data_IF_075103826699
#
_entry.id   IF_075103826699
#
_cell.length_a   1.000
_cell.length_b   1.000
_cell.length_c   1.000
_cell.angle_alpha   90.00
_cell.angle_beta   90.00
_cell.angle_gamma   90.00
#
_symmetry.space_group_name_H-M   'P 1'
#
loop_
_entity.id
_entity.type
_entity.pdbx_description
1 polymer ?
#
# COMPACT_ATOMS: atom_id res chain seq x y z
N UNK A 1 37.64 -20.08 0.57
CA UNK A 1 39.21 -20.21 0.08
C UNK A 1 39.45 -19.04 -0.53
N UNK A 2 40.70 -18.44 -0.87
CA UNK A 2 40.92 -17.86 -2.19
C UNK A 2 39.14 -16.88 -2.94
N UNK A 3 39.60 -15.64 -3.18
CA UNK A 3 40.52 -14.38 -3.31
C UNK A 3 39.79 -13.01 -3.08
N UNK A 4 40.19 -11.81 -1.88
CA UNK A 4 41.49 -11.57 -2.33
C UNK A 4 42.42 -10.42 -2.95
N UNK A 5 42.38 -9.35 -2.51
CA UNK A 5 42.96 -8.33 -2.93
C UNK A 5 42.85 -6.94 -4.29
N UNK A 6 43.35 -5.90 -3.76
CA UNK A 6 43.53 -4.51 -4.73
C UNK A 6 42.35 -3.81 -4.64
N UNK A 7 42.69 -2.36 -3.98
CA UNK A 7 43.81 -1.37 -4.10
C UNK A 7 43.33 0.02 -3.28
N UNK A 8 44.12 0.09 -2.14
CA UNK A 8 45.43 0.75 -1.94
C UNK A 8 45.73 2.21 -2.62
N UNK A 9 45.49 3.33 -1.45
CA UNK A 9 46.40 4.83 -1.61
C UNK A 9 45.75 5.15 -0.17
N UNK A 10 46.33 6.58 -0.69
CA UNK A 10 47.78 6.69 0.03
C UNK A 10 48.08 6.37 1.50
N UNK A 11 49.64 6.56 2.28
CA UNK A 11 50.85 6.35 1.98
C UNK A 11 51.80 8.13 2.27
N UNK A 12 52.19 8.12 3.57
CA UNK A 12 53.23 8.59 4.17
C UNK A 12 52.78 10.27 4.91
N UNK A 13 53.34 10.29 5.65
CA UNK A 13 54.20 11.48 6.22
C UNK A 13 53.83 11.77 7.60
N UNK A 14 54.68 12.18 8.95
CA UNK A 14 56.52 12.03 8.81
C UNK A 14 56.41 12.20 10.12
N UNK A 15 57.69 11.92 10.62
CA UNK A 15 58.99 12.26 11.50
C UNK A 15 58.48 12.94 12.70
N UNK A 16 58.83 13.35 13.74
CA UNK A 16 59.84 12.25 14.75
C UNK A 16 60.27 13.02 16.01
N UNK A 17 61.05 12.73 17.17
CA UNK A 17 61.63 13.44 18.07
C UNK A 17 61.04 13.63 19.48
N UNK A 18 60.73 13.09 20.23
CA UNK A 18 60.69 12.90 21.57
C UNK A 18 62.08 13.25 22.38
N UNK A 19 62.65 14.35 23.04
CA UNK A 19 63.78 14.42 23.98
C UNK A 19 63.88 15.46 24.41
N UNK A 20 64.30 15.96 25.53
CA UNK A 20 65.25 17.06 26.29
C UNK A 20 63.96 18.33 27.06
N UNK A 21 63.90 18.82 27.77
CA UNK A 21 64.27 18.28 28.90
C UNK A 21 64.82 19.79 29.77
N UNK A 22 64.36 20.29 30.70
CA UNK A 22 65.16 21.02 32.03
C UNK A 22 63.99 20.80 33.11
N UNK A 23 64.56 20.28 34.49
CA UNK A 23 65.58 20.80 35.32
C UNK A 23 65.77 22.10 35.74
N UNK A 24 64.99 22.75 36.94
CA UNK A 24 65.62 22.71 38.17
C UNK A 24 64.96 23.15 39.42
N UNK A 25 65.08 22.21 40.16
CA UNK A 25 64.35 22.41 41.83
C UNK A 25 64.62 23.57 42.84
N UNK A 26 64.64 24.16 43.44
CA UNK A 26 65.17 25.07 44.45
C UNK A 26 66.50 24.32 45.45
N UNK A 27 67.14 25.54 45.95
CA UNK A 27 68.07 25.03 47.01
C UNK A 27 68.30 26.09 47.69
N UNK A 28 68.17 26.46 49.09
CA UNK A 28 68.22 27.29 50.16
C UNK A 28 69.65 28.01 50.21
N UNK A 29 70.03 29.09 50.45
CA UNK A 29 70.94 30.07 51.42
C UNK A 29 71.14 31.57 51.49
N UNK A 30 71.65 31.51 52.47
CA UNK A 30 71.19 33.15 53.65
C UNK A 30 72.51 33.88 53.11
N UNK A 31 72.55 35.24 53.75
CA UNK A 31 73.29 35.45 54.55
C UNK A 31 73.49 37.73 55.30
N UNK A 32 72.95 38.31 55.15
CA UNK A 32 73.92 39.30 55.86
C UNK A 32 74.18 40.20 54.73
N UNK A 33 74.09 42.11 55.68
CA UNK A 33 74.30 42.81 56.53
C UNK A 33 73.08 44.09 57.09
N UNK A 34 72.94 43.95 57.80
CA UNK A 34 72.37 45.14 58.77
C UNK A 34 73.66 46.48 58.36
N UNK A 35 73.44 47.55 59.38
CA UNK A 35 71.66 48.01 59.43
C UNK A 35 72.06 50.01 59.30
N UNK A 36 71.04 50.48 59.36
CA UNK A 36 70.87 51.93 59.87
C UNK A 36 70.14 52.35 61.35
N UNK A 37 70.82 52.87 61.96
CA UNK A 37 70.06 53.39 63.59
C UNK A 37 70.46 55.11 63.56
N UNK A 38 68.89 55.24 64.04
CA UNK A 38 69.06 56.57 64.45
C UNK A 38 67.08 56.59 65.00
N UNK A 39 66.61 56.10 66.38
CA UNK A 39 66.77 56.55 67.63
C UNK A 39 65.66 57.63 67.83
N UNK A 40 65.30 57.26 69.10
CA UNK A 40 64.17 58.21 69.70
C UNK A 40 63.59 59.18 69.49
N UNK A 41 62.36 59.65 69.52
CA UNK A 41 61.37 60.41 69.58
C UNK A 41 59.73 60.50 69.91
N UNK A 42 59.36 59.87 70.98
CA UNK A 42 57.82 59.94 71.16
C UNK A 42 57.66 61.25 71.85
N UNK A 43 57.37 62.30 71.32
CA UNK A 43 56.18 63.52 71.71
C UNK A 43 54.95 62.64 71.74
N UNK A 44 54.21 62.63 72.96
CA UNK A 44 53.38 62.23 73.19
C UNK A 44 52.40 64.14 73.07
N UNK A 45 51.44 64.31 71.96
CA UNK A 45 50.50 65.22 72.58
C UNK A 45 49.52 65.22 71.30
N UNK A 46 48.33 64.18 71.66
CA UNK A 46 47.20 63.95 71.52
C UNK A 46 46.39 65.28 71.62
N UNK A 47 45.66 66.28 70.94
CA UNK A 47 44.51 66.77 71.23
C UNK A 47 44.14 66.60 71.00
N UNK A 48 42.56 67.21 72.37
CA UNK A 48 41.79 66.50 72.15
C UNK A 48 40.89 66.38 71.12
N UNK A 49 39.44 65.43 70.54
CA UNK A 49 39.25 64.77 69.70
C UNK A 49 37.90 66.08 68.83
N UNK A 50 37.96 66.38 67.89
CA UNK A 50 37.13 66.91 67.05
C UNK A 50 35.95 65.59 66.30
N UNK A 51 35.03 65.25 67.30
CA UNK A 51 34.43 64.06 66.87
C UNK A 51 33.64 64.97 65.11
N UNK A 52 33.77 64.38 64.07
CA UNK A 52 33.04 64.37 62.60
C UNK A 52 32.52 63.41 62.85
N UNK A 53 31.04 63.49 62.68
CA UNK A 53 30.18 62.68 62.50
C UNK A 53 30.60 61.57 61.03
N UNK A 54 30.12 60.66 61.64
CA UNK A 54 30.28 59.70 60.35
C UNK A 54 29.56 59.83 59.41
N UNK A 55 30.19 60.71 57.95
CA UNK A 55 29.66 60.53 56.78
C UNK A 55 29.24 59.26 56.74
N UNK A 56 27.98 58.53 56.33
CA UNK A 56 27.40 57.42 55.76
C UNK A 56 28.15 57.18 54.48
N UNK A 57 29.28 56.73 54.36
CA UNK A 57 29.95 56.10 52.66
C UNK A 57 28.31 54.86 52.43
N UNK A 58 27.36 55.28 51.99
CA UNK A 58 26.61 54.80 50.51
C UNK A 58 27.39 54.09 50.22
N UNK A 59 27.01 52.77 50.27
CA UNK A 59 28.39 51.61 49.61
C UNK A 59 27.41 51.58 48.00
N UNK A 60 27.90 52.52 47.86
CA UNK A 60 27.25 52.17 45.82
C UNK A 60 27.88 51.50 45.48
N UNK A 61 27.43 50.37 44.76
CA UNK A 61 27.92 49.48 43.83
C UNK A 61 27.78 49.94 42.42
N UNK A 62 28.72 50.25 41.80
CA UNK A 62 28.91 50.79 40.18
C UNK A 62 29.36 49.78 39.48
N UNK A 63 28.49 49.19 38.39
CA UNK A 63 29.18 48.70 37.53
C UNK A 63 28.68 48.62 36.09
N UNK A 64 29.64 48.26 35.18
CA UNK A 64 29.42 48.18 33.57
C UNK A 64 28.33 47.71 33.27
N UNK A 65 26.98 48.14 32.22
CA UNK A 65 26.11 47.37 31.85
C UNK A 65 26.05 47.62 30.01
N UNK A 66 25.25 46.87 29.56
CA UNK A 66 24.86 46.78 28.10
C UNK A 66 23.17 47.14 28.06
N UNK A 67 22.79 48.02 27.13
CA UNK A 67 21.61 47.50 26.84
C UNK A 67 21.42 46.31 25.66
N UNK A 68 19.98 45.67 25.78
CA UNK A 68 20.39 44.38 25.09
C UNK A 68 18.11 44.17 24.86
N UNK A 69 17.55 43.76 24.04
CA UNK A 69 16.08 43.77 23.95
C UNK A 69 15.95 42.58 24.45
N UNK A 70 14.41 42.51 24.94
CA UNK A 70 13.99 41.56 26.04
C UNK A 70 13.89 40.19 24.73
N UNK A 71 13.66 40.17 23.90
CA UNK A 71 13.96 39.06 23.18
C UNK A 71 14.92 39.20 21.67
N UNK A 72 15.44 38.82 21.34
CA UNK A 72 16.33 38.42 20.57
C UNK A 72 16.12 37.14 19.66
N UNK A 73 16.68 36.68 18.43
CA UNK A 73 17.09 35.53 17.51
C UNK A 73 18.19 35.66 16.54
N UNK A 74 19.47 34.99 16.88
CA UNK A 74 19.88 34.77 15.37
C UNK A 74 19.68 33.74 14.48
N UNK A 75 19.27 33.96 13.18
CA UNK A 75 18.09 33.17 12.83
C UNK A 75 19.13 32.74 11.31
N UNK A 76 18.99 31.63 10.90
CA UNK A 76 20.13 30.36 10.38
C UNK A 76 18.97 30.24 8.89
N UNK A 77 19.19 29.39 8.25
CA UNK A 77 18.81 28.70 7.19
C UNK A 77 18.59 26.94 7.51
N UNK A 78 17.29 27.03 7.32
CA UNK A 78 17.28 25.09 8.02
C UNK A 78 17.63 24.47 6.45
N UNK A 79 17.50 24.62 5.53
CA UNK A 79 18.42 24.21 3.99
C UNK A 79 19.52 25.26 3.92
N UNK A 80 20.64 24.20 3.17
CA UNK A 80 21.55 24.90 2.53
C UNK A 80 21.02 25.09 1.49
N UNK A 81 21.77 26.67 0.35
CA UNK A 81 21.37 27.04 -0.83
C UNK A 81 21.75 28.26 -1.28
N UNK A 82 21.44 28.23 -2.58
CA UNK A 82 21.37 30.05 -3.04
C UNK A 82 20.38 30.47 -3.00
N UNK A 83 20.73 32.00 -2.02
CA UNK A 83 19.62 33.05 -1.80
C UNK A 83 19.06 33.39 -3.81
N UNK A 84 17.93 33.30 -3.59
CA UNK A 84 17.21 33.83 -4.19
C UNK A 84 17.12 35.28 -4.12
N UNK A 85 15.94 35.50 -3.27
CA UNK A 85 15.76 36.94 -2.74
C UNK A 85 15.85 37.26 -1.45
N UNK A 86 16.50 38.38 -1.08
CA UNK A 86 16.43 39.00 0.30
C UNK A 86 15.29 39.89 0.30
N UNK A 87 14.19 39.71 1.59
CA UNK A 87 13.06 40.49 1.32
C UNK A 87 12.87 41.86 2.06
N UNK A 88 13.68 41.31 2.69
CA UNK A 88 13.86 42.40 4.10
C UNK A 88 15.32 43.23 4.11
N UNK A 89 15.33 44.31 4.86
CA UNK A 89 16.89 45.49 5.06
C UNK A 89 16.97 45.74 6.76
N UNK A 90 18.15 46.19 6.86
CA UNK A 90 18.46 46.30 8.19
C UNK A 90 17.58 47.89 8.69
N UNK A 91 16.30 47.77 9.81
CA UNK A 91 15.58 48.44 10.40
C UNK A 91 14.61 48.10 9.98
N UNK A 92 13.98 46.96 9.23
CA UNK A 92 13.01 46.89 9.31
C UNK A 92 12.03 46.08 10.19
N UNK A 93 10.59 46.64 10.33
CA UNK A 93 10.03 45.82 11.10
C UNK A 93 8.98 44.97 10.32
N UNK A 94 9.12 43.49 10.80
CA UNK A 94 8.80 42.57 10.69
C UNK A 94 7.55 41.59 11.55
N UNK A 95 6.41 41.04 11.25
CA UNK A 95 5.59 40.42 11.86
C UNK A 95 5.73 39.26 11.76
N UNK A 96 5.18 37.83 12.84
CA UNK A 96 5.59 36.75 12.91
C UNK A 96 4.75 36.11 11.82
N UNK A 97 5.72 34.82 11.93
CA UNK A 97 5.88 34.40 10.61
C UNK A 97 6.40 34.83 8.60
N UNK A 98 6.73 36.17 8.87
CA UNK A 98 6.79 36.59 7.44
C UNK A 98 7.78 36.16 6.87
N UNK A 99 8.21 36.02 5.81
CA UNK A 99 9.46 35.61 5.02
C UNK A 99 10.08 36.67 4.93
N UNK A 100 11.39 36.58 5.13
CA UNK A 100 12.58 37.22 5.35
C UNK A 100 13.79 36.72 4.35
N UNK A 101 13.79 35.22 4.01
CA UNK A 101 14.77 35.08 2.79
C UNK A 101 14.48 34.13 2.26
N UNK A 102 14.04 34.51 0.67
CA UNK A 102 14.27 32.77 0.32
C UNK A 102 15.25 31.95 -0.54
N UNK A 103 15.49 30.94 -0.60
CA UNK A 103 16.15 30.01 -1.54
C UNK A 103 15.72 29.35 -2.85
N UNK A 104 16.79 29.12 -3.81
CA UNK A 104 16.44 28.83 -5.24
C UNK A 104 14.88 27.52 -4.64
N UNK A 105 14.47 27.29 -4.74
CA UNK A 105 13.43 26.44 -3.90
C UNK A 105 12.68 25.77 -5.50
N UNK A 106 13.42 25.68 -6.95
CA UNK A 106 13.42 24.99 -8.20
C UNK A 106 13.04 23.49 -8.18
N UNK A 107 14.08 22.88 -7.52
CA UNK A 107 14.34 21.56 -7.30
C UNK A 107 13.37 21.08 -6.14
N UNK A 108 12.86 21.41 -5.22
CA UNK A 108 12.38 21.46 -3.92
C UNK A 108 10.76 21.56 -4.93
N UNK A 109 10.17 22.39 -5.85
CA UNK A 109 9.15 22.28 -6.28
C UNK A 109 9.05 21.55 -7.41
N UNK A 110 10.06 21.11 -8.29
CA UNK A 110 9.84 19.80 -8.41
C UNK A 110 9.18 18.53 -7.68
N UNK A 111 10.07 18.06 -6.36
CA UNK A 111 10.23 17.14 -6.15
C UNK A 111 8.21 16.93 -5.12
N UNK A 112 7.93 18.22 -4.97
CA UNK A 112 6.61 18.32 -4.51
C UNK A 112 5.79 18.34 -5.89
N UNK A 113 6.13 18.44 -7.12
CA UNK A 113 5.38 17.47 -8.23
C UNK A 113 5.38 16.36 -8.64
N UNK A 114 6.24 15.66 -8.17
CA UNK A 114 6.82 14.34 -8.59
C UNK A 114 6.13 13.29 -7.54
N UNK A 115 6.20 14.23 -6.02
CA UNK A 115 5.56 13.75 -4.94
C UNK A 115 3.90 13.41 -4.88
N UNK A 116 3.30 14.56 -5.54
CA UNK A 116 2.16 15.02 -5.63
C UNK A 116 1.31 13.40 -6.65
N UNK A 117 2.36 13.73 -7.86
CA UNK A 117 1.75 12.71 -9.32
C UNK A 117 1.68 11.47 -8.41
N UNK A 118 2.68 10.77 -7.90
CA UNK A 118 2.66 9.38 -7.48
C UNK A 118 2.08 9.41 -6.47
N UNK A 119 1.58 10.46 -5.49
CA UNK A 119 0.61 10.08 -4.57
C UNK A 119 -1.23 9.97 -5.46
N UNK A 120 -1.33 11.02 -6.24
CA UNK A 120 -2.54 10.73 -7.43
C UNK A 120 -2.68 9.43 -7.89
N UNK A 121 -1.49 8.90 -8.71
CA UNK A 121 -1.40 7.79 -9.09
C UNK A 121 -1.84 6.30 -7.93
N UNK A 122 -1.05 6.40 -6.86
CA UNK A 122 -1.56 5.75 -5.83
C UNK A 122 -2.86 5.35 -5.15
N UNK A 123 -3.40 6.75 -5.47
CA UNK A 123 -4.73 6.96 -5.45
C UNK A 123 -5.56 6.05 -6.24
N UNK A 124 -5.70 6.58 -7.32
CA UNK A 124 -6.35 5.79 -8.15
C UNK A 124 -6.01 4.34 -8.44
N UNK A 125 -5.04 3.97 -8.17
CA UNK A 125 -4.60 2.20 -7.87
C UNK A 125 -5.51 1.67 -6.86
N UNK A 126 -5.49 2.43 -5.79
CA UNK A 126 -6.18 1.91 -4.61
C UNK A 126 -8.00 1.84 -4.86
N UNK A 127 -8.35 3.25 -5.65
CA UNK A 127 -9.88 3.38 -5.92
C UNK A 127 -10.09 1.96 -6.98
N UNK A 128 -9.18 1.91 -8.34
CA UNK A 128 -9.34 0.61 -8.87
C UNK A 128 -9.54 -0.77 -8.34
N UNK A 129 -8.88 -0.98 -7.24
CA UNK A 129 -8.54 -2.12 -6.46
C UNK A 129 -10.37 -1.97 -5.53
N UNK A 130 -10.63 -0.75 -4.63
CA UNK A 130 -12.23 -0.39 -4.44
C UNK A 130 -13.17 -1.24 -4.99
N UNK A 131 -13.08 -0.22 -6.31
CA UNK A 131 -14.35 -0.44 -7.30
C UNK A 131 -14.26 -2.00 -7.68
N UNK A 132 -13.20 -2.85 -7.79
CA UNK A 132 -13.91 -3.98 -7.79
C UNK A 132 -13.78 -4.70 -9.16
N UNK A 133 -14.70 -5.60 -9.42
CA UNK A 133 -14.62 -6.25 -10.81
C UNK A 133 -15.52 -5.34 -12.03
N UNK A 134 -15.31 -5.28 -12.76
CA UNK A 134 -16.09 -4.71 -14.02
C UNK A 134 -17.70 -5.35 -14.04
N UNK A 135 -18.44 -4.28 -14.13
CA UNK A 135 -19.86 -4.92 -14.56
C UNK A 135 -19.90 -6.23 -15.78
N UNK A 136 -18.96 -5.79 -16.77
CA UNK A 136 -18.90 -6.57 -17.92
C UNK A 136 -18.40 -8.12 -17.55
N UNK A 137 -17.88 -7.43 -16.89
CA UNK A 137 -16.66 -9.27 -16.33
C UNK A 137 -17.71 -10.24 -15.52
N UNK A 138 -18.84 -9.58 -14.32
CA UNK A 138 -19.55 -9.95 -13.90
C UNK A 138 -20.33 -11.00 -14.71
N UNK A 139 -21.13 -9.93 -15.53
CA UNK A 139 -22.38 -10.27 -16.56
C UNK A 139 -21.70 -11.35 -17.06
N UNK A 140 -20.25 -11.72 -18.13
CA UNK A 140 -19.76 -12.48 -18.43
C UNK A 140 -19.88 -14.04 -18.22
N UNK A 141 -19.08 -13.74 -16.84
CA UNK A 141 -19.18 -15.07 -15.91
C UNK A 141 -20.62 -15.32 -15.37
N UNK A 142 -21.45 -14.71 -15.11
CA UNK A 142 -22.81 -14.82 -15.16
C UNK A 142 -23.15 -15.91 -16.43
N UNK A 143 -23.33 -15.43 -17.45
CA UNK A 143 -23.72 -15.77 -18.56
C UNK A 143 -23.29 -17.22 -18.89
N UNK A 144 -21.99 -17.25 -18.82
CA UNK A 144 -21.52 -19.20 -18.59
C UNK A 144 -22.34 -19.68 -17.64
N UNK A 145 -22.15 -19.28 -16.31
CA UNK A 145 -23.06 -20.01 -15.39
C UNK A 145 -24.48 -20.50 -16.01
N UNK A 146 -24.95 -19.38 -16.40
CA UNK A 146 -26.60 -19.36 -17.08
C UNK A 146 -26.49 -20.63 -18.06
N UNK A 147 -25.68 -20.49 -19.21
CA UNK A 147 -25.04 -21.58 -19.89
C UNK A 147 -25.09 -22.50 -19.73
N UNK A 148 -24.72 -23.51 -18.73
CA UNK A 148 -24.16 -24.33 -18.26
C UNK A 148 -25.18 -24.71 -17.31
N UNK A 149 -26.05 -24.29 -16.80
CA UNK A 149 -27.17 -24.36 -16.18
C UNK A 149 -27.97 -24.76 -17.44
N UNK A 150 -28.36 -24.14 -18.27
CA UNK A 150 -28.87 -24.88 -19.73
C UNK A 150 -28.62 -25.85 -20.57
N UNK A 151 -27.35 -26.29 -19.83
CA UNK A 151 -26.66 -27.34 -20.82
C UNK A 151 -27.10 -28.54 -19.67
N UNK A 152 -27.24 -28.02 -18.03
CA UNK A 152 -27.78 -29.23 -17.92
C UNK A 152 -29.09 -29.63 -17.73
N UNK A 153 -29.73 -28.78 -17.94
CA UNK A 153 -31.15 -29.11 -18.32
C UNK A 153 -31.53 -29.57 -19.17
N UNK A 154 -30.58 -29.49 -20.55
CA UNK A 154 -31.04 -29.98 -21.64
C UNK A 154 -30.37 -31.49 -21.53
N UNK A 155 -29.43 -31.39 -20.84
CA UNK A 155 -29.13 -33.79 -20.67
C UNK A 155 -30.24 -33.77 -19.85
N UNK A 156 -30.61 -33.38 -18.11
CA UNK A 156 -31.80 -33.80 -18.01
C UNK A 156 -32.96 -34.49 -18.58
N UNK A 157 -33.73 -33.31 -18.82
CA UNK A 157 -34.65 -33.40 -19.57
C UNK A 157 -34.56 -33.68 -20.77
N UNK A 158 -32.95 -33.81 -22.12
CA UNK A 158 -33.44 -34.46 -23.01
C UNK A 158 -33.22 -35.90 -22.84
N UNK A 159 -32.87 -36.67 -21.98
CA UNK A 159 -32.30 -37.78 -21.68
C UNK A 159 -33.60 -38.34 -20.74
N UNK A 160 -34.52 -37.98 -20.29
CA UNK A 160 -35.95 -38.24 -19.22
C UNK A 160 -36.71 -38.82 -20.47
N UNK A 161 -37.01 -37.69 -21.60
CA UNK A 161 -38.15 -37.44 -22.12
C UNK A 161 -38.17 -38.00 -23.75
N UNK A 162 -36.85 -37.90 -24.25
CA UNK A 162 -36.43 -38.01 -26.03
C UNK A 162 -35.54 -39.45 -25.89
N UNK A 163 -34.87 -39.33 -25.50
CA UNK A 163 -33.62 -40.48 -26.24
C UNK A 163 -34.17 -41.35 -24.88
N UNK A 164 -34.13 -42.05 -23.39
CA UNK A 164 -34.59 -42.95 -23.27
C UNK A 164 -35.84 -43.56 -23.52
N UNK A 165 -36.65 -43.09 -23.61
CA UNK A 165 -38.32 -42.96 -23.82
C UNK A 165 -38.46 -43.94 -25.62
N UNK A 166 -37.86 -43.07 -26.08
CA UNK A 166 -37.25 -44.01 -27.85
C UNK A 166 -36.78 -44.94 -27.82
N UNK A 167 -35.61 -45.89 -26.99
CA UNK A 167 -34.87 -46.89 -26.48
C UNK A 167 -36.15 -47.53 -26.02
N UNK A 168 -36.57 -47.43 -25.44
CA UNK A 168 -37.88 -48.16 -24.73
C UNK A 168 -38.65 -48.59 -25.55
N UNK A 169 -39.55 -47.84 -26.32
CA UNK A 169 -40.25 -48.06 -27.26
C UNK A 169 -39.51 -49.26 -28.22
N UNK A 170 -38.61 -49.00 -28.66
CA UNK A 170 -37.73 -49.82 -29.83
C UNK A 170 -37.46 -51.43 -28.68
N UNK A 171 -37.43 -51.40 -28.26
CA UNK A 171 -37.37 -52.23 -27.10
C UNK A 171 -38.95 -53.34 -27.22
N UNK A 172 -39.81 -52.86 -26.93
CA UNK A 172 -41.12 -52.87 -26.82
C UNK A 172 -41.53 -53.06 -28.65
N UNK A 173 -41.04 -52.48 -29.11
CA UNK A 173 -41.94 -52.71 -30.82
C UNK A 173 -40.86 -54.37 -31.30
N UNK A 174 -39.47 -54.29 -31.09
CA UNK A 174 -38.82 -55.74 -30.99
C UNK A 174 -39.60 -56.99 -30.36
N UNK A 175 -40.13 -56.35 -29.20
CA UNK A 175 -40.83 -57.38 -28.73
C UNK A 175 -42.19 -58.02 -29.04
N UNK A 176 -42.90 -56.97 -29.21
CA UNK A 176 -43.47 -56.98 -30.24
C UNK A 176 -43.60 -57.61 -31.68
N UNK A 177 -42.99 -57.53 -32.13
CA UNK A 177 -42.06 -58.30 -33.42
C UNK A 177 -41.98 -59.80 -33.27
N UNK A 178 -41.20 -60.18 -32.17
CA UNK A 178 -41.42 -61.39 -31.88
C UNK A 178 -42.57 -62.14 -31.32
N UNK A 179 -43.00 -61.26 -30.45
CA UNK A 179 -44.77 -62.15 -29.76
C UNK A 179 -45.45 -62.67 -31.48
N UNK A 180 -45.54 -61.40 -32.42
CA UNK A 180 -46.34 -61.45 -33.70
C UNK A 180 -45.60 -63.02 -33.92
N UNK A 181 -44.43 -63.09 -34.60
CA UNK A 181 -43.59 -64.52 -34.85
C UNK A 181 -44.06 -65.44 -33.93
N UNK A 182 -44.20 -65.53 -33.00
CA UNK A 182 -44.81 -66.95 -31.52
C UNK A 182 -46.16 -66.60 -32.34
N UNK A 183 -47.26 -65.91 -32.79
CA UNK A 183 -48.68 -65.62 -32.84
C UNK A 183 -48.42 -66.76 -34.47
N UNK A 184 -47.43 -67.04 -35.15
CA UNK A 184 -47.53 -68.07 -36.31
C UNK A 184 -48.88 -67.14 -37.32
N UNK A 185 -48.80 -68.48 -38.22
CA UNK A 185 -49.70 -67.98 -39.29
C UNK A 185 -51.58 -68.13 -38.59
N UNK A 186 -51.88 -66.94 -39.04
CA UNK A 186 -53.37 -66.18 -38.72
C UNK A 186 -54.41 -67.83 -38.94
N UNK A 187 -55.59 -67.86 -38.47
CA UNK A 187 -56.01 -69.27 -38.22
C UNK A 187 -57.01 -68.33 -39.64
N UNK A 188 -57.35 -67.53 -40.41
CA UNK A 188 -58.03 -66.81 -41.55
C UNK A 188 -56.55 -67.57 -43.32
N UNK A 189 -55.55 -67.44 -42.80
CA UNK A 189 -54.25 -67.79 -43.58
C UNK A 189 -54.09 -69.37 -43.82
N UNK A 190 -54.68 -70.00 -42.62
CA UNK A 190 -54.55 -71.48 -42.70
C UNK A 190 -56.18 -72.09 -43.10
N UNK A 191 -56.78 -71.45 -42.53
CA UNK A 191 -58.17 -72.01 -43.39
C UNK A 191 -58.26 -71.94 -45.07
N UNK A 192 -57.28 -70.72 -45.59
CA UNK A 192 -57.07 -70.26 -46.94
C UNK A 192 -56.40 -71.45 -47.52
N UNK A 193 -55.40 -71.89 -47.05
CA UNK A 193 -54.14 -72.71 -47.45
C UNK A 193 -54.96 -73.89 -47.36
N UNK A 194 -55.77 -74.74 -46.62
CA UNK A 194 -56.43 -75.68 -46.55
C UNK A 194 -57.47 -75.55 -47.75
N UNK A 195 -57.98 -74.21 -47.58
CA UNK A 195 -59.10 -74.81 -48.99
C UNK A 195 -58.67 -74.77 -50.34
N UNK A 196 -57.16 -74.20 -50.43
CA UNK A 196 -56.32 -74.13 -52.04
C UNK A 196 -55.77 -75.56 -52.07
N UNK A 197 -55.39 -76.34 -50.83
CA UNK A 197 -55.23 -77.84 -50.60
C UNK A 197 -56.43 -78.67 -51.33
N UNK A 198 -57.26 -78.56 -50.87
CA UNK A 198 -58.96 -79.50 -50.89
C UNK A 198 -59.26 -78.76 -52.73
N UNK A 199 -59.51 -77.74 -53.20
CA UNK A 199 -59.15 -77.50 -54.45
C UNK A 199 -57.94 -78.07 -55.54
N UNK A 200 -56.80 -77.94 -55.62
CA UNK A 200 -55.81 -78.77 -55.60
C UNK A 200 -55.98 -79.59 -56.05
N UNK A 201 -56.67 -80.99 -55.14
CA UNK A 201 -56.75 -82.13 -54.53
C UNK A 201 -58.16 -82.69 -55.80
N UNK A 202 -59.35 -81.56 -55.88
CA UNK A 202 -60.06 -82.02 -56.31
C UNK A 202 -59.38 -81.72 -58.45
N UNK A 203 -58.95 -80.91 -58.44
CA UNK A 203 -58.42 -80.88 -59.91
C UNK A 203 -57.50 -82.38 -60.12
N UNK A 204 -56.49 -82.61 -59.20
CA UNK A 204 -55.77 -84.07 -59.37
C UNK A 204 -57.01 -84.78 -59.75
N UNK A 205 -57.89 -85.48 -58.71
CA UNK A 205 -59.05 -86.08 -58.97
C UNK A 205 -59.76 -85.94 -60.74
N UNK A 206 -59.80 -84.59 -61.26
CA UNK A 206 -60.88 -84.52 -62.59
C UNK A 206 -59.35 -84.95 -63.48
N UNK A 207 -58.11 -84.49 -63.13
CA UNK A 207 -57.05 -85.08 -64.45
C UNK A 207 -57.01 -86.60 -64.44
N UNK A 208 -56.75 -86.91 -63.30
CA UNK A 208 -56.77 -88.45 -62.69
C UNK A 208 -57.54 -89.40 -63.69
N UNK A 209 -59.14 -88.69 -63.47
CA UNK A 209 -60.22 -89.64 -64.36
C UNK A 209 -59.85 -89.48 -65.69
N UNK A 210 -59.47 -88.12 -66.28
CA UNK A 210 -59.47 -88.12 -67.99
C UNK A 210 -58.07 -88.64 -68.48
N UNK A 211 -56.94 -88.94 -67.63
CA UNK A 211 -55.99 -89.76 -67.88
C UNK A 211 -56.22 -91.29 -67.98
N UNK A 212 -57.24 -91.94 -66.89
CA UNK A 212 -57.88 -92.64 -66.44
C UNK A 212 -57.91 -93.40 -67.99
N UNK A 213 -59.08 -92.47 -68.38
CA UNK A 213 -59.84 -92.37 -70.03
C UNK A 213 -58.97 -92.36 -71.24
N UNK A 214 -57.52 -92.49 -71.15
CA UNK A 214 -56.90 -92.70 -72.25
C UNK A 214 -55.62 -93.35 -72.48
N UNK A 215 -55.58 -93.56 -70.88
CA UNK A 215 -54.19 -94.85 -70.41
C UNK A 215 -53.64 -95.77 -71.37
N UNK A 216 -54.57 -96.57 -72.28
CA UNK A 216 -54.30 -97.27 -73.10
C UNK A 216 -53.86 -97.40 -74.29
N UNK A 217 -53.66 -96.20 -74.57
CA UNK A 217 -52.75 -95.56 -75.50
C UNK A 217 -51.40 -95.81 -75.39
N UNK A 218 -50.41 -96.26 -76.42
CA UNK A 218 -48.57 -96.56 -76.37
C UNK A 218 -47.87 -95.02 -76.28
N UNK A 219 -48.76 -94.38 -76.88
CA UNK A 219 -48.10 -92.65 -76.91
C UNK A 219 -48.89 -92.14 -75.73
N UNK A 220 -49.43 -92.27 -74.42
CA UNK A 220 -50.13 -91.88 -73.45
C UNK A 220 -49.33 -90.74 -73.15
N UNK A 221 -48.39 -90.89 -72.78
CA UNK A 221 -47.20 -89.77 -72.17
C UNK A 221 -46.57 -88.07 -73.00
N UNK A 222 -46.78 -88.49 -74.19
CA UNK A 222 -47.27 -87.28 -74.91
C UNK A 222 -48.51 -86.48 -75.38
N UNK A 223 -49.86 -87.23 -74.70
CA UNK A 223 -50.84 -86.69 -74.81
C UNK A 223 -51.05 -85.61 -73.35
N UNK A 224 -51.92 -84.60 -73.92
CA UNK A 224 -52.08 -82.89 -73.12
C UNK A 224 -52.59 -83.42 -71.59
N UNK A 225 -53.54 -84.58 -71.37
CA UNK A 225 -54.13 -85.47 -70.15
C UNK A 225 -52.65 -86.20 -69.34
N UNK A 226 -51.55 -86.43 -69.72
CA UNK A 226 -50.58 -86.93 -69.18
C UNK A 226 -50.44 -85.32 -68.22
N UNK A 227 -49.59 -84.57 -69.11
CA UNK A 227 -49.00 -82.98 -68.48
C UNK A 227 -50.20 -82.55 -68.01
N UNK A 228 -51.51 -82.07 -67.85
CA UNK A 228 -52.48 -82.19 -66.78
C UNK A 228 -52.77 -82.66 -65.51
N UNK A 229 -52.49 -84.06 -65.43
CA UNK A 229 -52.12 -84.54 -64.60
C UNK A 229 -50.72 -84.49 -63.74
N UNK A 230 -50.26 -84.62 -64.39
CA UNK A 230 -48.26 -83.90 -63.87
C UNK A 230 -48.85 -82.45 -63.14
N UNK A 231 -48.97 -81.64 -63.94
CA UNK A 231 -49.23 -79.80 -63.48
C UNK A 231 -50.45 -79.81 -62.28
N UNK A 232 -51.89 -80.77 -62.58
CA UNK A 232 -52.13 -80.84 -61.39
C UNK A 232 -51.59 -81.70 -60.01
N UNK A 233 -51.04 -82.67 -60.41
CA UNK A 233 -50.05 -82.85 -58.72
C UNK A 233 -49.23 -82.08 -58.56
N UNK A 234 -48.23 -81.78 -59.48
CA UNK A 234 -47.55 -80.42 -58.67
C UNK A 234 -48.08 -78.91 -58.42
N UNK A 235 -49.14 -78.73 -58.42
CA UNK A 235 -49.74 -78.14 -57.52
C UNK A 235 -50.56 -78.12 -56.33
N UNK A 236 -51.05 -79.65 -56.67
CA UNK A 236 -51.62 -79.89 -55.18
C UNK A 236 -50.35 -80.29 -54.25
N UNK A 237 -49.07 -80.90 -54.64
CA UNK A 237 -47.42 -80.47 -53.98
C UNK A 237 -46.90 -79.33 -53.20
N UNK A 238 -46.92 -78.47 -54.20
CA UNK A 238 -47.08 -76.99 -53.34
C UNK A 238 -47.74 -76.30 -52.64
N UNK A 239 -49.38 -76.92 -53.04
CA UNK A 239 -50.28 -76.43 -51.57
C UNK A 239 -50.30 -76.61 -50.77
N UNK A 240 -49.58 -78.34 -51.05
CA UNK A 240 -49.53 -79.18 -49.31
C UNK A 240 -48.02 -78.57 -48.53
N UNK A 241 -46.92 -77.89 -49.67
CA UNK A 241 -45.99 -77.59 -48.72
C UNK A 241 -46.24 -76.72 -47.98
N UNK A 242 -46.82 -75.56 -49.43
CA UNK A 242 -47.00 -74.11 -48.26
C UNK A 242 -48.54 -74.29 -47.09
N UNK A 243 -48.72 -74.91 -47.26
CA UNK A 243 -50.05 -75.27 -45.40
C UNK A 243 -48.61 -75.77 -44.54
N UNK A 244 -48.21 -77.34 -45.14
CA UNK A 244 -47.01 -77.31 -43.70
C UNK A 244 -46.26 -76.20 -43.40
N UNK A 245 -45.44 -75.37 -44.26
CA UNK A 245 -44.37 -74.36 -43.91
C UNK A 245 -45.86 -73.44 -42.99
N UNK A 246 -46.41 -73.07 -43.27
CA UNK A 246 -47.67 -72.79 -42.39
C UNK A 246 -48.07 -73.07 -41.34
N UNK A 247 -48.00 -74.52 -40.99
CA UNK A 247 -48.65 -74.93 -39.69
C UNK A 247 -47.04 -75.27 -38.70
N UNK A 248 -45.87 -75.38 -39.12
CA UNK A 248 -44.39 -75.39 -38.85
C UNK A 248 -44.14 -74.59 -37.71
N UNK A 249 -44.51 -73.58 -37.88
CA UNK A 249 -44.12 -72.16 -37.33
C UNK A 249 -42.85 -71.55 -37.78
N UNK A 250 -42.52 -70.25 -36.51
CA UNK A 250 -41.42 -69.53 -36.96
C UNK A 250 -40.25 -70.57 -37.09
N UNK A 251 -39.23 -69.91 -38.04
CA UNK A 251 -37.43 -70.76 -38.04
C UNK A 251 -36.84 -70.61 -36.64
N UNK A 252 -35.86 -71.50 -36.32
CA UNK A 252 -34.83 -71.30 -35.90
C UNK A 252 -34.06 -69.69 -36.10
N UNK A 253 -34.14 -69.83 -37.42
CA UNK A 253 -33.27 -68.40 -38.09
C UNK A 253 -34.20 -67.09 -37.55
N UNK A 254 -35.57 -66.92 -37.98
CA UNK A 254 -36.56 -66.14 -37.39
C UNK A 254 -36.72 -65.65 -36.46
N UNK A 255 -36.36 -66.64 -35.18
CA UNK A 255 -36.48 -66.23 -33.45
C UNK A 255 -35.01 -66.06 -33.43
N UNK A 256 -34.41 -66.55 -33.86
CA UNK A 256 -32.78 -65.59 -33.83
C UNK A 256 -31.99 -64.94 -34.36
N UNK A 257 -33.06 -64.06 -35.44
CA UNK A 257 -32.92 -62.59 -35.84
C UNK A 257 -33.63 -62.03 -34.65
N UNK A 258 -35.10 -61.86 -34.27
CA UNK A 258 -35.98 -61.64 -33.14
C UNK A 258 -35.04 -61.21 -32.04
N UNK A 259 -34.32 -62.58 -31.84
CA UNK A 259 -33.88 -61.95 -30.32
C UNK A 259 -32.65 -61.63 -30.92
N UNK A 260 -31.94 -61.12 -31.80
CA UNK A 260 -30.68 -60.39 -31.80
C UNK A 260 -31.45 -58.64 -31.92
N UNK A 261 -32.69 -58.28 -32.61
CA UNK A 261 -32.98 -57.15 -32.71
C UNK A 261 -33.50 -56.91 -31.03
N UNK A 262 -33.95 -57.97 -30.21
CA UNK A 262 -34.06 -57.14 -28.93
C UNK A 262 -33.26 -57.03 -27.89
N UNK A 263 -31.84 -58.30 -28.37
CA UNK A 263 -30.78 -57.60 -27.74
C UNK A 263 -29.92 -56.30 -28.39
N UNK A 264 -29.94 -56.01 -29.26
CA UNK A 264 -29.55 -54.70 -29.85
C UNK A 264 -30.40 -53.20 -29.35
N UNK A 265 -32.13 -53.52 -29.32
CA UNK A 265 -32.38 -52.18 -28.68
C UNK A 265 -32.16 -52.51 -27.20
N UNK A 266 -31.72 -53.57 -26.67
CA UNK A 266 -31.76 -53.34 -25.59
C UNK A 266 -30.35 -52.94 -24.72
N UNK A 267 -29.22 -52.99 -25.36
CA UNK A 267 -28.07 -52.83 -25.26
C UNK A 267 -28.21 -51.38 -25.82
N UNK A 268 -28.48 -50.93 -26.87
CA UNK A 268 -28.60 -49.34 -26.70
C UNK A 268 -29.66 -48.57 -25.44
N UNK A 269 -30.95 -49.70 -25.13
CA UNK A 269 -31.07 -48.55 -24.01
C UNK A 269 -29.88 -48.55 -22.26
N UNK A 270 -29.84 -49.64 -22.56
CA UNK A 270 -28.72 -49.96 -21.12
C UNK A 270 -27.44 -49.08 -21.32
N UNK A 271 -26.98 -48.67 -22.68
CA UNK A 271 -26.01 -47.89 -22.96
C UNK A 271 -26.15 -46.46 -22.50
N UNK A 272 -27.46 -46.18 -22.86
CA UNK A 272 -28.17 -44.89 -22.81
C UNK A 272 -28.61 -44.80 -20.99
N UNK A 273 -28.59 -45.77 -20.32
CA UNK A 273 -28.94 -45.49 -18.81
C UNK A 273 -27.93 -45.61 -18.17
N UNK A 274 -26.79 -46.06 -18.75
CA UNK A 274 -25.64 -46.36 -18.23
C UNK A 274 -24.80 -44.50 -18.43
N UNK A 275 -24.39 -43.75 -19.34
CA UNK A 275 -23.99 -42.61 -19.64
C UNK A 275 -24.82 -41.60 -19.26
N UNK A 276 -25.96 -41.47 -18.72
CA UNK A 276 -26.89 -40.79 -18.59
C UNK A 276 -26.72 -40.54 -17.06
N UNK A 277 -26.14 -40.62 -15.86
CA UNK A 277 -25.49 -40.61 -14.49
C UNK A 277 -24.16 -39.65 -14.46
N UNK A 278 -23.27 -40.29 -15.43
CA UNK A 278 -21.78 -39.86 -15.60
C UNK A 278 -21.98 -38.37 -16.40
N UNK A 279 -22.84 -38.49 -17.58
CA UNK A 279 -22.95 -36.98 -18.08
C UNK A 279 -23.72 -35.54 -16.86
N UNK A 280 -24.68 -36.19 -16.40
CA UNK A 280 -25.54 -35.74 -15.58
C UNK A 280 -24.28 -34.96 -13.96
N UNK A 281 -23.90 -35.89 -13.72
CA UNK A 281 -22.25 -35.90 -13.05
C UNK A 281 -21.14 -34.45 -13.79
N UNK A 282 -20.87 -35.12 -14.71
CA UNK A 282 -20.25 -33.83 -15.35
C UNK A 282 -20.79 -32.31 -14.99
N UNK A 283 -21.90 -32.19 -16.03
CA UNK A 283 -22.82 -30.97 -16.00
C UNK A 283 -22.65 -30.68 -14.81
N UNK A 284 -23.16 -31.16 -13.62
CA UNK A 284 -23.19 -30.57 -12.05
C UNK A 284 -21.83 -30.08 -11.76
N UNK A 285 -20.62 -30.83 -12.15
CA UNK A 285 -19.47 -30.41 -12.03
C UNK A 285 -18.90 -28.89 -12.23
N UNK A 286 -18.97 -28.46 -14.13
CA UNK A 286 -19.22 -28.11 -14.42
C UNK A 286 -19.73 -26.23 -14.34
N UNK A 287 -21.50 -26.64 -13.77
CA UNK A 287 -21.97 -25.47 -12.84
C UNK A 287 -21.14 -25.26 -11.33
N UNK A 288 -20.52 -26.10 -10.88
CA UNK A 288 -19.68 -25.52 -9.11
C UNK A 288 -18.58 -25.09 -9.49
N UNK A 289 -18.05 -25.78 -10.65
CA UNK A 289 -17.08 -24.80 -11.26
C UNK A 289 -17.06 -23.01 -11.13
N UNK A 290 -18.10 -23.15 -12.46
CA UNK A 290 -18.31 -21.69 -12.61
C UNK A 290 -19.02 -20.57 -11.56
N UNK A 291 -20.11 -21.58 -11.07
CA UNK A 291 -20.66 -20.78 -9.64
C UNK A 291 -19.35 -20.50 -8.75
N UNK A 292 -17.92 -21.49 -8.34
CA UNK A 292 -17.30 -20.90 -7.67
C UNK A 292 -15.78 -19.80 -8.58
N UNK A 293 -15.76 -19.55 -9.83
CA UNK A 293 -15.53 -19.11 -10.67
C UNK A 293 -16.17 -17.19 -10.74
N UNK A 294 -17.81 -17.18 -10.97
CA UNK A 294 -18.34 -15.99 -10.60
C UNK A 294 -17.98 -15.66 -8.79
N UNK A 295 -17.71 -16.18 -7.72
CA UNK A 295 -17.68 -15.56 -6.83
C UNK A 295 -17.12 -15.21 -6.41
N UNK A 296 -15.24 -16.20 -7.12
CA UNK A 296 -14.08 -15.67 -6.82
C UNK A 296 -13.85 -14.18 -7.92
N UNK A 297 -14.82 -13.96 -8.49
CA UNK A 297 -14.76 -12.68 -9.77
C UNK A 297 -15.47 -11.97 -8.84
N UNK A 298 -16.67 -11.99 -8.34
CA UNK A 298 -17.80 -10.98 -7.80
C UNK A 298 -16.76 -10.55 -6.09
N UNK A 299 -15.94 -11.32 -5.17
CA UNK A 299 -15.06 -11.11 -4.24
C UNK A 299 -13.79 -9.93 -4.78
N UNK A 300 -13.37 -10.16 -6.25
CA UNK A 300 -12.37 -8.68 -6.32
C UNK A 300 -10.96 -8.95 -5.75
N UNK A 301 -10.67 -7.71 -5.39
CA UNK A 301 -9.50 -7.65 -4.41
C UNK A 301 -9.68 -8.15 -3.38
N UNK A 302 -8.03 -8.38 -3.11
CA UNK A 302 -8.35 -8.62 -1.70
C UNK A 302 -8.25 -8.36 -0.73
N UNK A 303 -8.72 -8.42 0.81
CA UNK A 303 -8.42 -7.28 1.77
C UNK A 303 -6.61 -7.19 1.96
N UNK A 304 -6.05 -7.74 1.49
CA UNK A 304 -4.36 -7.44 1.85
C UNK A 304 -3.99 -7.02 0.75
N UNK A 305 -5.06 -7.56 -0.30
CA UNK A 305 -4.44 -6.21 -1.23
C UNK A 305 -4.71 -4.47 -1.33
N UNK A 306 -5.95 -4.95 -1.00
CA UNK A 306 -6.35 -3.17 -0.84
C UNK A 306 -5.75 -2.72 0.59
N UNK A 307 -5.52 -3.39 1.95
CA UNK A 307 -4.48 -2.74 2.98
C UNK A 307 -2.84 -2.54 2.47
N UNK A 308 -2.14 -2.91 1.15
CA UNK A 308 -1.18 -3.02 1.14
C UNK A 308 -0.89 -1.41 -0.17
N UNK A 309 -2.44 -1.33 -0.79
CA UNK A 309 -2.53 -0.62 -1.64
C UNK A 309 -3.18 1.35 -0.92
N UNK A 310 -3.36 1.10 0.50
CA UNK A 310 -3.82 1.67 1.39
C UNK A 310 -2.57 2.05 1.81
N UNK A 311 -1.81 1.11 2.62
CA UNK A 311 -0.24 1.28 3.19
C UNK A 311 0.97 2.24 2.03
N UNK A 312 0.49 1.84 0.61
CA UNK A 312 1.14 2.70 -0.65
C UNK A 312 0.90 4.27 -0.45
N UNK A 313 -0.21 4.40 -0.48
CA UNK A 313 -1.23 5.68 -0.39
C UNK A 313 -0.72 6.57 0.58
N UNK A 314 -0.10 5.67 1.98
CA UNK A 314 0.31 6.49 3.64
C UNK A 314 1.95 6.52 3.29
N UNK A 315 2.40 6.13 2.09
CA UNK A 315 3.70 5.88 1.98
C UNK A 315 4.14 7.31 1.24
N UNK A 316 3.18 7.15 0.03
CA UNK A 316 3.40 8.34 -1.25
C UNK A 316 3.28 9.39 -0.19
N UNK A 317 1.76 9.52 0.49
CA UNK A 317 1.68 11.11 1.37
C UNK A 317 2.86 11.16 2.10
N UNK A 318 3.64 9.98 2.92
CA UNK A 318 4.64 10.74 3.50
C UNK A 318 5.57 11.70 2.86
N UNK A 319 5.88 11.00 1.44
CA UNK A 319 6.90 11.14 0.31
C UNK A 319 6.31 12.59 0.36
N UNK A 320 5.26 12.91 0.04
CA UNK A 320 4.83 14.52 -0.19
C UNK A 320 5.12 15.75 1.03
N UNK A 321 4.35 14.86 1.97
CA UNK A 321 4.98 15.74 3.20
C UNK A 321 6.26 16.09 3.82
N UNK A 322 7.47 15.32 3.43
CA UNK A 322 8.99 15.21 3.06
C UNK A 322 9.52 16.37 2.37
N UNK A 323 8.82 16.34 0.95
CA UNK A 323 8.76 17.49 0.06
C UNK A 323 8.28 18.94 0.15
N UNK A 324 7.28 18.56 1.18
CA UNK A 324 6.56 20.01 1.41
C UNK A 324 7.59 20.57 2.29
N UNK A 325 8.01 20.02 3.26
CA UNK A 325 8.84 20.18 4.66
C UNK A 325 10.15 20.77 3.85
N UNK A 326 10.93 20.10 3.12
CA UNK A 326 11.65 20.42 2.37
C UNK A 326 11.79 22.02 1.70
N UNK A 327 10.98 22.32 1.06
CA UNK A 327 10.38 23.20 0.45
C UNK A 327 10.12 24.27 1.23
N UNK A 328 9.13 24.41 2.46
CA UNK A 328 9.22 25.31 3.38
C UNK A 328 10.28 25.37 4.20
N UNK A 329 11.49 24.95 4.40
CA UNK A 329 13.08 25.04 4.80
C UNK A 329 13.72 25.84 3.82
N UNK A 330 13.06 26.29 2.59
CA UNK A 330 13.73 26.95 1.62
C UNK A 330 13.27 28.63 1.99
N UNK A 331 12.44 28.54 3.31
CA UNK A 331 11.97 30.02 3.11
C UNK A 331 12.65 30.70 4.64
N UNK A 332 13.05 31.51 5.03
CA UNK A 332 13.31 32.35 6.42
C UNK A 332 11.61 33.08 7.19
N UNK A 333 11.67 32.21 7.83
CA UNK A 333 10.30 33.12 9.18
C UNK A 333 11.05 33.03 10.20
N UNK A 334 9.90 34.77 10.36
CA UNK A 334 10.46 35.75 11.39
C UNK A 334 9.88 34.84 12.82
N UNK A 335 10.14 33.97 13.96
CA UNK A 335 9.48 33.37 14.72
C UNK A 335 8.85 34.25 16.12
N UNK A 336 8.97 35.86 15.66
CA UNK A 336 8.09 36.70 16.39
C UNK A 336 7.98 38.18 15.87
N UNK A 337 7.52 39.01 16.06
CA UNK A 337 7.51 40.53 15.60
C UNK A 337 8.42 41.13 16.15
N UNK A 338 9.13 41.95 15.35
CA UNK A 338 10.59 42.88 16.14
C UNK A 338 11.10 43.53 14.71
N UNK A 339 12.52 44.26 14.89
CA UNK A 339 13.35 44.55 13.86
C UNK A 339 14.29 44.28 13.87
N UNK A 340 14.42 44.18 12.15
CA UNK A 340 15.83 43.34 11.88
C UNK A 340 16.83 44.66 12.30
N UNK A 341 17.61 43.68 12.65
CA UNK A 341 18.79 44.89 13.18
C UNK A 341 20.67 43.88 12.35
N UNK A 342 20.79 43.23 11.78
CA UNK A 342 21.53 42.80 10.55
C UNK A 342 20.88 42.16 9.76
N UNK A 343 20.99 42.05 8.63
CA UNK A 343 21.32 41.30 7.49
C UNK A 343 22.40 40.84 6.72
N UNK A 344 23.30 39.87 6.96
CA UNK A 344 24.46 39.15 6.55
C UNK A 344 24.47 38.04 5.55
N UNK A 345 23.78 38.61 4.57
CA UNK A 345 23.29 37.59 3.21
C UNK A 345 23.40 38.11 1.72
N UNK A 346 23.87 37.91 1.04
CA UNK A 346 23.04 39.08 -0.32
C UNK A 346 22.28 38.10 -1.04
N UNK A 347 21.26 38.37 -2.33
CA UNK A 347 21.30 37.44 -3.46
C UNK A 347 22.43 36.88 -4.49
N UNK A 348 22.09 35.70 -4.36
CA UNK A 348 23.12 35.08 -5.05
C UNK A 348 24.60 34.51 -4.44
N UNK A 349 24.25 34.32 -2.98
CA UNK A 349 25.06 34.13 -1.94
C UNK A 349 24.91 32.48 -1.82
N UNK A 350 25.72 31.92 -1.57
CA UNK A 350 25.56 30.25 -1.05
C UNK A 350 25.88 30.08 0.48
N UNK A 351 24.48 29.74 1.06
CA UNK A 351 24.07 29.98 2.48
C UNK A 351 24.30 28.54 3.37
N UNK A 352 25.21 28.00 4.39
CA UNK A 352 25.16 26.31 4.82
C UNK A 352 24.92 27.03 6.80
N UNK A 353 24.35 26.86 7.15
CA UNK A 353 23.97 26.93 8.95
C UNK A 353 24.33 28.02 9.59
N UNK A 354 24.94 29.18 9.17
CA UNK A 354 25.64 29.87 9.80
C UNK A 354 24.39 31.32 10.05
N UNK A 355 24.36 31.97 10.78
CA UNK A 355 23.30 32.65 11.07
C UNK A 355 23.09 34.00 9.63
N UNK A 356 22.24 34.53 9.06
CA UNK A 356 22.19 35.34 8.19
C UNK A 356 21.12 36.34 8.45
N UNK A 357 20.48 36.54 9.14
CA UNK A 357 19.48 37.73 10.04
C UNK A 357 19.67 37.50 11.21
N UNK A 358 19.41 38.97 12.03
CA UNK A 358 19.42 38.99 13.56
C UNK A 358 18.33 39.50 13.79
N UNK A 359 17.49 39.06 14.32
CA UNK A 359 15.84 39.61 14.79
C UNK A 359 15.69 39.65 16.29
N UNK A 360 15.91 41.37 16.57
CA UNK A 360 15.09 41.85 17.74
C UNK A 360 13.99 42.38 18.20
N UNK A 361 13.20 42.51 19.46
CA UNK A 361 12.24 43.49 19.68
C UNK A 361 13.12 45.24 20.10
N UNK A 362 12.80 45.69 19.52
CA UNK A 362 13.50 46.81 20.18
C UNK A 362 12.14 48.06 20.96
N UNK A 363 11.20 47.45 21.03
CA UNK A 363 10.38 48.63 21.45
C UNK A 363 10.50 48.09 23.13
N UNK A 364 11.28 46.91 23.16
CA UNK A 364 11.41 46.62 24.84
C UNK A 364 12.72 45.82 25.14
N UNK A 365 13.59 47.29 25.65
CA UNK A 365 15.21 47.18 26.19
C UNK A 365 15.39 46.87 27.50
N UNK A 366 15.68 46.31 27.85
CA UNK A 366 16.52 45.31 29.49
C UNK A 366 18.29 45.72 29.63
N UNK A 367 18.27 45.92 30.03
CA UNK A 367 20.12 46.29 30.76
C UNK A 367 20.84 45.15 31.07
N UNK A 368 21.51 44.84 31.28
CA UNK A 368 22.31 43.80 31.59
C UNK A 368 23.72 44.03 31.82
N UNK A 369 24.32 43.68 33.48
CA UNK A 369 25.60 44.03 33.60
C UNK A 369 26.48 43.26 33.32
N UNK A 370 27.69 43.30 32.99
CA UNK A 370 28.73 42.76 32.56
C UNK A 370 29.80 42.25 33.43
N UNK A 371 30.20 43.08 34.54
CA UNK A 371 31.27 43.23 35.70
C UNK A 371 30.92 42.53 37.09
N UNK A 372 29.92 42.53 37.46
CA UNK A 372 29.03 42.37 38.81
C UNK A 372 29.85 41.09 39.54
N UNK A 373 30.74 41.32 40.12
CA UNK A 373 31.37 40.02 40.66
C UNK A 373 30.74 39.41 41.77
N UNK A 374 31.58 37.87 42.05
CA UNK A 374 30.94 37.16 43.28
C UNK A 374 30.84 38.14 44.38
N UNK A 375 31.43 38.87 45.04
CA UNK A 375 31.33 39.91 46.18
C UNK A 375 30.39 40.66 46.29
N UNK A 376 29.84 41.32 45.48
CA UNK A 376 29.00 42.39 45.05
C UNK A 376 27.61 41.62 45.06
N UNK A 377 27.36 40.42 43.90
CA UNK A 377 25.99 40.26 43.77
C UNK A 377 25.50 39.38 44.84
N UNK A 378 26.05 39.10 46.24
CA UNK A 378 25.82 39.04 47.38
C UNK A 378 24.65 39.99 47.96
N UNK A 379 25.17 41.12 47.87
CA UNK A 379 24.29 42.64 48.52
C UNK A 379 23.10 42.91 47.15
N UNK A 380 22.38 42.44 46.38
CA UNK A 380 22.51 42.71 45.56
C UNK A 380 20.68 41.49 45.40
N UNK A 381 19.72 41.90 45.66
CA UNK A 381 18.42 41.18 45.29
C UNK A 381 17.55 41.58 44.33
N UNK A 382 16.27 40.66 43.82
CA UNK A 382 15.79 41.17 43.28
C UNK A 382 14.25 42.32 43.69
N UNK A 383 14.29 43.10 43.20
CA UNK A 383 13.54 44.35 43.28
C UNK A 383 14.51 45.88 43.75
N UNK A 384 15.60 44.73 44.01
CA UNK A 384 16.31 46.66 44.00
C UNK A 384 16.41 47.72 43.01
N UNK A 385 16.48 48.68 43.56
CA UNK A 385 16.71 49.79 42.59
C UNK A 385 18.27 50.08 42.34
N UNK A 386 18.33 50.49 40.81
CA UNK A 386 19.60 50.74 40.25
C UNK A 386 19.55 52.64 39.82
N UNK A 387 20.37 53.40 39.64
CA UNK A 387 20.53 54.41 38.65
C UNK A 387 21.40 53.90 37.02
N UNK A 388 20.37 54.08 36.27
CA UNK A 388 20.94 53.71 34.89
C UNK A 388 21.81 55.28 34.42
N UNK A 389 22.94 55.13 33.93
CA UNK A 389 23.97 56.29 33.34
C UNK A 389 23.65 55.68 32.05
N UNK A 390 24.32 56.86 30.73
CA UNK A 390 24.15 55.96 29.32
C UNK A 390 25.40 57.03 29.39
N UNK A 391 26.76 56.17 28.62
CA UNK A 391 28.11 56.66 28.11
C UNK A 391 27.54 57.50 26.63
N UNK A 392 26.36 56.88 25.92
CA UNK A 392 26.24 57.97 24.97
C UNK A 392 25.24 58.86 24.49
N UNK A 393 24.34 59.11 25.95
CA UNK A 393 23.23 59.80 26.36
C UNK A 393 24.12 60.68 27.70
N UNK A 394 24.94 61.34 27.13
CA UNK A 394 25.50 62.32 28.75
C UNK A 394 23.90 63.28 29.02
N UNK A 395 23.46 63.89 30.54
CA UNK A 395 22.65 63.87 30.89
C UNK A 395 21.02 62.88 31.32
N UNK A 396 21.56 61.86 31.07
CA UNK A 396 20.18 60.92 30.89
C UNK A 396 20.99 59.76 31.87
N UNK A 397 20.23 60.09 33.52
CA UNK A 397 19.70 59.00 34.37
C UNK A 397 18.42 58.27 34.24
N UNK A 398 18.03 57.02 34.38
CA UNK A 398 16.92 56.65 34.57
C UNK A 398 17.03 55.64 35.85
N UNK A 399 15.71 55.71 36.41
CA UNK A 399 15.63 54.57 37.44
C UNK A 399 15.46 53.54 36.69
N UNK A 400 16.27 51.66 36.93
CA UNK A 400 15.70 50.64 36.70
C UNK A 400 15.30 49.67 38.22
N UNK A 401 14.78 48.51 37.31
CA UNK A 401 14.62 47.72 39.01
C UNK A 401 15.37 46.62 38.49
N UNK A 402 15.87 45.56 39.53
CA UNK A 402 16.58 44.53 39.11
C UNK A 402 15.42 43.38 38.87
N UNK A 403 14.78 42.98 37.86
CA UNK A 403 13.78 42.17 37.36
C UNK A 403 14.37 40.75 37.83
N UNK A 404 15.66 40.46 36.87
CA UNK A 404 16.23 38.88 37.62
C UNK A 404 18.22 38.88 37.83
N UNK A 405 18.63 38.26 38.60
CA UNK A 405 20.23 37.65 38.56
C UNK A 405 19.59 36.55 37.57
N UNK A 406 20.65 36.00 36.85
CA UNK A 406 21.22 35.09 36.15
C UNK A 406 22.04 34.22 36.82
N UNK A 407 21.43 32.90 37.34
CA UNK A 407 21.73 32.05 38.13
C UNK A 407 23.07 31.95 37.85
N UNK A 408 23.64 32.18 36.76
CA UNK A 408 25.29 31.39 36.13
C UNK A 408 26.27 32.25 35.92
N UNK A 409 27.11 32.46 37.14
CA UNK A 409 28.43 33.20 36.87
C UNK A 409 29.53 33.17 35.43
N UNK A 410 29.80 34.09 35.08
CA UNK A 410 30.89 33.23 33.71
C UNK A 410 32.09 33.97 34.23
N UNK A 411 33.08 33.55 34.39
CA UNK A 411 34.31 33.80 33.72
C UNK A 411 35.04 35.09 33.02
N UNK A 412 35.04 36.44 33.23
CA UNK A 412 35.47 37.51 33.19
C UNK A 412 37.21 37.94 33.45
N UNK A 413 37.74 37.41 32.48
CA UNK A 413 39.06 37.17 32.52
C UNK A 413 40.24 36.56 34.03
N UNK A 414 39.47 36.49 34.44
CA UNK A 414 39.78 35.27 36.06
C UNK A 414 38.97 35.52 37.09
N UNK A 415 38.02 36.92 36.59
CA UNK A 415 37.01 37.27 37.99
C UNK A 415 35.72 36.17 37.55
N UNK A 416 34.97 35.69 38.14
CA UNK A 416 33.42 35.58 38.13
C UNK A 416 32.19 36.54 38.62
N UNK A 417 31.66 36.60 37.54
CA UNK A 417 30.46 37.91 37.24
C UNK A 417 29.22 37.31 37.05
N UNK A 418 28.36 38.00 37.26
CA UNK A 418 27.44 37.62 37.74
C UNK A 418 26.14 38.77 36.73
N UNK A 419 25.60 38.28 35.16
CA UNK A 419 24.41 39.42 34.92
C UNK A 419 23.72 39.20 35.62
N UNK A 420 23.35 41.03 36.04
CA UNK A 420 21.79 41.07 36.51
C UNK A 420 20.93 41.56 35.12
N UNK A 421 19.92 41.03 35.23
CA UNK A 421 18.84 42.16 34.41
C UNK A 421 18.12 43.29 34.90
N UNK A 422 17.73 44.17 34.48
CA UNK A 422 17.49 45.61 35.32
C UNK A 422 16.18 46.02 33.98
N UNK A 423 14.71 46.35 34.61
CA UNK A 423 14.30 46.74 33.78
C UNK A 423 14.02 48.11 34.33
N UNK A 424 14.18 49.11 33.27
CA UNK A 424 14.04 50.81 33.33
C UNK A 424 12.87 51.05 33.22
N UNK A 425 12.64 52.04 34.33
CA UNK A 425 11.09 52.45 34.28
C UNK A 425 10.52 53.05 33.09
N UNK A 426 11.05 53.73 32.45
CA UNK A 426 11.23 54.32 31.31
C UNK A 426 12.25 54.44 30.33
N UNK A 427 11.98 54.23 29.13
CA UNK A 427 12.70 53.64 28.02
C UNK A 427 12.18 55.12 26.87
N UNK A 428 13.73 55.90 27.30
CA UNK A 428 14.33 56.62 25.90
C UNK A 428 14.41 56.40 24.67
N UNK A 429 13.79 57.19 23.71
CA UNK A 429 13.94 56.56 22.28
C UNK A 429 15.35 56.62 21.31
N UNK A 430 16.04 57.25 22.14
CA UNK A 430 17.38 57.47 21.49
C UNK A 430 18.40 55.99 21.87
N UNK A 431 18.33 55.39 23.06
CA UNK A 431 18.85 54.18 23.06
C UNK A 431 18.81 52.96 21.95
N UNK A 432 19.71 52.62 21.94
CA UNK A 432 19.78 51.63 21.26
C UNK A 432 20.29 50.01 21.79
N UNK A 433 20.15 48.75 21.00
CA UNK A 433 20.84 47.57 21.57
C UNK A 433 22.34 47.89 21.00
N UNK A 434 23.10 47.24 21.96
CA UNK A 434 24.43 47.27 22.52
C UNK A 434 25.59 48.65 22.95
N UNK A 435 24.59 49.34 23.27
CA UNK A 435 25.19 50.62 24.03
C UNK A 435 25.49 50.03 25.41
N UNK A 436 26.50 51.11 26.23
CA UNK A 436 27.36 50.66 27.18
C UNK A 436 26.43 52.14 28.16
N UNK A 437 26.53 51.33 29.46
CA UNK A 437 25.62 51.89 30.28
C UNK A 437 25.98 51.63 31.76
N UNK A 438 26.38 52.58 32.30
CA UNK A 438 26.57 52.23 34.37
C UNK A 438 25.38 52.06 34.94
N UNK A 439 25.45 51.37 35.96
CA UNK A 439 24.94 50.69 36.94
C UNK A 439 25.24 50.68 38.25
N UNK A 440 24.45 51.94 39.03
CA UNK A 440 24.76 52.30 40.47
C UNK A 440 23.89 52.18 41.14
N UNK A 441 23.68 50.76 41.64
CA UNK A 441 22.93 50.23 42.62
C UNK A 441 23.27 50.52 44.31
N UNK A 442 22.31 51.13 44.98
CA UNK A 442 22.29 52.22 45.87
C UNK A 442 22.15 50.98 47.50
N UNK A 443 23.37 50.48 47.97
CA UNK A 443 22.58 49.79 49.29
C UNK A 443 21.80 50.01 50.39
N UNK A 444 20.59 49.48 50.83
CA UNK A 444 20.32 50.26 52.03
C UNK A 444 20.52 49.27 53.05
#
# INVERSE_FOLDING_TARGET
MRRVLSTILLLIIGAAIALGGAYVAGLISPESLQPATANLGSQATEATPQINEPVAAVSSIIVDARVVPVQQADLSMSASGIVDAVLVQEGDAVEPDQVLIRLDASRQRVAVAQAQAELSRTQAQLEQLKAGPRPEQVASAQAALDAALARLERITAGAEAGNIDAARAQVSGAQAGLAKLLEGASEQQLIAARADQFNAEAEVRRAQHAYNDVKWRNDVGALPQAADLERATNNLEAAKARLADLESGPTQADLSSANAQIRQAQANLDALQATLPTDVAAALADVQNLEAQLELTKAGARAEEIKAAEAGVASATAALQNALVSLADTELRAPFAGTVALVNVNPGEQVSGAPVVQLANLEHLQIETEDLTELQIVDVNIGDKATLEFDAIPDLQIEGTVLRIRPLGQDNRGDIVYTVVLEPDNLDPRLRWNMTAVATFTAE
#
